data_IF_683682026909
#
_entry.id   IF_683682026909
#
_cell.length_a   1.000
_cell.length_b   1.000
_cell.length_c   1.000
_cell.angle_alpha   90.00
_cell.angle_beta   90.00
_cell.angle_gamma   90.00
#
_symmetry.space_group_name_H-M   'P 1'
#
loop_
_entity.id
_entity.type
_entity.pdbx_description
1 polymer ?
#
# COMPACT_ATOMS: atom_id res chain seq x y z
N UNK A 1 32.16 -43.90 0.75
CA UNK A 1 33.32 -43.18 2.02
C UNK A 1 32.89 -41.65 1.28
N UNK A 2 31.81 -41.04 1.67
CA UNK A 2 30.91 -40.90 3.04
C UNK A 2 31.39 -39.84 3.57
N UNK A 3 31.58 -38.60 4.03
CA UNK A 3 29.99 -37.47 4.35
C UNK A 3 30.49 -36.87 4.22
N UNK A 4 28.84 -36.31 4.37
CA UNK A 4 27.71 -36.03 4.82
C UNK A 4 27.77 -35.36 6.01
N UNK A 5 27.92 -34.62 6.28
CA UNK A 5 27.86 -33.55 7.73
C UNK A 5 26.79 -32.72 7.78
N UNK A 6 25.38 -32.73 7.94
CA UNK A 6 24.65 -32.02 8.39
C UNK A 6 24.69 -30.51 9.84
N UNK A 7 24.54 -29.65 9.11
CA UNK A 7 24.56 -28.48 10.11
C UNK A 7 23.12 -28.14 10.45
N UNK A 8 22.90 -28.78 11.62
CA UNK A 8 21.39 -28.94 12.14
C UNK A 8 21.50 -27.48 13.31
N UNK A 9 20.98 -26.37 12.88
CA UNK A 9 21.43 -25.56 14.22
C UNK A 9 19.67 -25.16 14.48
N UNK A 10 19.86 -25.81 15.14
CA UNK A 10 18.37 -25.39 15.99
C UNK A 10 18.68 -24.02 16.95
N UNK A 11 17.54 -23.15 15.87
CA UNK A 11 17.62 -21.52 16.42
C UNK A 11 16.48 -21.88 18.13
N UNK A 12 16.54 -21.65 19.01
CA UNK A 12 15.76 -21.93 20.12
C UNK A 12 14.76 -21.04 20.13
N UNK A 13 13.58 -21.70 20.71
CA UNK A 13 12.16 -21.05 20.42
C UNK A 13 12.41 -20.17 22.03
N UNK A 14 12.17 -18.89 21.56
CA UNK A 14 12.09 -18.08 22.71
C UNK A 14 11.12 -18.32 23.55
N UNK A 15 10.67 -18.81 24.65
CA UNK A 15 9.68 -18.62 25.55
C UNK A 15 9.22 -17.62 26.04
N UNK A 16 8.48 -16.47 25.43
CA UNK A 16 8.51 -15.03 26.08
C UNK A 16 7.86 -15.57 27.29
N UNK A 17 8.53 -15.67 28.47
CA UNK A 17 7.57 -15.60 29.68
C UNK A 17 6.33 -14.08 29.67
N UNK A 18 5.36 -14.73 29.82
CA UNK A 18 4.55 -13.18 30.28
C UNK A 18 4.36 -12.78 31.63
N UNK A 19 5.48 -12.06 32.08
CA UNK A 19 5.81 -10.72 33.32
C UNK A 19 4.53 -10.25 33.46
N UNK A 20 2.88 -10.98 33.87
CA UNK A 20 1.86 -10.10 33.57
C UNK A 20 2.03 -8.98 35.26
N UNK A 21 2.82 -8.21 35.11
CA UNK A 21 2.94 -7.73 36.57
C UNK A 21 1.68 -6.63 36.38
N UNK A 22 0.80 -7.29 37.55
CA UNK A 22 -0.53 -6.07 37.92
C UNK A 22 -0.54 -4.76 37.89
N UNK A 23 -1.03 -4.23 36.54
CA UNK A 23 -1.46 -3.01 37.49
C UNK A 23 -2.77 -2.85 37.78
N UNK A 24 -2.59 -2.72 39.63
CA UNK A 24 -3.68 -3.09 40.25
C UNK A 24 -4.14 -0.75 40.10
N UNK A 25 -5.19 -1.05 38.79
CA UNK A 25 -5.63 0.28 38.69
C UNK A 25 -6.67 0.68 39.41
N UNK A 26 -6.91 1.15 40.70
CA UNK A 26 -7.47 1.39 41.56
C UNK A 26 -8.43 3.08 40.57
N UNK A 27 -8.93 2.16 39.57
CA UNK A 27 -9.60 3.19 39.41
C UNK A 27 -11.12 2.90 40.08
N UNK A 28 -11.94 3.31 40.80
CA UNK A 28 -12.93 3.97 41.72
C UNK A 28 -13.80 5.00 41.28
N UNK A 29 -13.87 4.65 40.09
CA UNK A 29 -14.91 5.32 39.04
C UNK A 29 -15.32 4.73 37.87
N UNK A 30 -16.45 3.90 38.33
CA UNK A 30 -17.73 4.18 37.60
C UNK A 30 -18.26 5.41 37.63
N UNK A 31 -17.93 5.84 36.69
CA UNK A 31 -18.08 7.31 36.28
C UNK A 31 -19.88 7.19 35.77
N UNK A 32 -20.76 7.92 35.91
CA UNK A 32 -22.14 7.36 35.87
C UNK A 32 -21.96 7.47 33.88
N UNK A 33 -21.76 6.76 33.27
CA UNK A 33 -21.87 6.92 32.05
C UNK A 33 -23.81 7.17 32.12
N UNK A 34 -23.82 8.35 32.12
CA UNK A 34 -25.15 9.04 32.27
C UNK A 34 -25.65 8.58 30.79
N UNK A 35 -26.52 8.20 30.73
CA UNK A 35 -27.43 7.94 29.37
C UNK A 35 -27.38 9.60 28.62
N UNK A 36 -25.89 9.99 28.39
CA UNK A 36 -26.23 10.91 27.15
C UNK A 36 -26.02 9.79 26.06
N UNK A 37 -27.65 10.36 25.47
CA UNK A 37 -27.97 9.68 24.36
C UNK A 37 -27.57 10.54 23.39
N UNK A 38 -26.21 9.76 22.21
CA UNK A 38 -25.75 10.72 21.73
C UNK A 38 -26.82 10.28 20.66
N UNK A 39 -26.97 11.33 19.86
CA UNK A 39 -28.26 11.56 18.62
C UNK A 39 -27.28 11.96 17.38
N UNK A 40 -27.48 11.69 16.26
CA UNK A 40 -27.16 12.22 15.39
C UNK A 40 -27.04 13.31 14.95
N UNK A 41 -27.95 14.22 15.65
CA UNK A 41 -27.65 15.93 15.97
C UNK A 41 -25.92 16.24 16.64
N UNK A 42 -25.78 15.51 17.60
CA UNK A 42 -24.48 15.67 18.31
C UNK A 42 -22.89 15.56 17.16
N UNK A 43 -23.55 14.59 16.08
CA UNK A 43 -22.66 14.72 14.78
C UNK A 43 -22.50 16.36 14.05
N UNK A 44 -21.32 16.95 14.57
CA UNK A 44 -21.20 18.31 13.89
C UNK A 44 -20.48 17.71 12.70
N UNK A 45 -21.34 18.26 11.48
CA UNK A 45 -20.81 17.91 9.61
C UNK A 45 -19.67 18.32 10.03
N UNK A 46 -18.39 17.98 9.63
CA UNK A 46 -16.73 18.05 10.08
C UNK A 46 -16.50 18.72 8.57
N UNK A 47 -17.85 18.42 7.52
CA UNK A 47 -17.38 18.64 5.79
C UNK A 47 -17.29 19.90 5.71
N UNK A 48 -16.37 20.71 5.93
CA UNK A 48 -15.63 22.40 5.61
C UNK A 48 -14.70 21.80 4.82
N UNK A 49 -14.43 20.36 4.37
CA UNK A 49 -13.28 20.35 3.38
C UNK A 49 -13.79 20.14 2.32
N UNK A 50 -13.58 21.49 1.48
CA UNK A 50 -13.95 21.33 -0.17
C UNK A 50 -13.56 20.15 -0.76
N UNK A 51 -14.47 19.36 -1.15
CA UNK A 51 -13.98 18.52 -2.35
C UNK A 51 -13.13 18.48 -3.27
N UNK A 52 -13.32 19.97 -3.96
CA UNK A 52 -12.10 20.38 -4.64
C UNK A 52 -10.75 20.15 -4.49
N UNK A 53 -10.32 20.41 -3.18
CA UNK A 53 -9.43 20.04 -2.63
C UNK A 53 -8.22 18.77 -2.28
N UNK A 54 -9.08 17.49 -2.09
CA UNK A 54 -8.47 16.57 -2.06
C UNK A 54 -8.58 15.70 -3.25
N UNK A 55 -7.07 15.81 -3.74
CA UNK A 55 -6.75 15.38 -5.17
C UNK A 55 -6.66 13.98 -5.23
N UNK A 56 -7.12 12.89 -4.38
CA UNK A 56 -7.60 11.48 -4.07
C UNK A 56 -8.61 11.39 -4.82
N UNK A 57 -9.85 12.62 -4.35
CA UNK A 57 -11.24 12.51 -4.28
C UNK A 57 -11.56 12.78 -6.05
N UNK A 58 -10.63 13.76 -6.19
CA UNK A 58 -10.95 14.11 -7.95
C UNK A 58 -11.45 13.45 -9.28
N UNK A 59 -11.93 13.52 -9.79
CA UNK A 59 -12.39 13.25 -11.24
C UNK A 59 -11.08 12.44 -11.89
N UNK A 60 -10.46 13.24 -11.84
CA UNK A 60 -8.79 12.69 -12.50
C UNK A 60 -8.02 11.76 -12.15
N UNK A 61 -8.25 11.69 -11.07
CA UNK A 61 -7.17 10.46 -10.13
C UNK A 61 -8.53 9.50 -10.28
N UNK A 62 -9.63 9.63 -10.01
CA UNK A 62 -10.66 8.48 -9.93
C UNK A 62 -10.85 7.56 -11.36
N UNK A 63 -10.51 8.60 -12.69
CA UNK A 63 -10.39 8.30 -13.57
C UNK A 63 -8.67 7.67 -13.70
N UNK A 64 -7.81 7.77 -13.49
CA UNK A 64 -6.40 7.66 -13.95
C UNK A 64 -6.08 6.32 -13.19
N UNK A 65 -6.34 6.34 -11.46
CA UNK A 65 -5.70 4.82 -10.62
C UNK A 65 -6.21 3.35 -11.11
N UNK A 66 -7.29 3.37 -11.91
CA UNK A 66 -7.70 1.99 -12.15
C UNK A 66 -6.99 2.23 -13.63
N UNK A 67 -6.49 2.69 -14.30
CA UNK A 67 -5.53 2.41 -15.98
C UNK A 67 -4.10 2.12 -14.98
N UNK A 68 -3.53 3.50 -13.73
CA UNK A 68 -2.37 2.58 -13.79
C UNK A 68 -2.69 0.92 -12.91
N UNK A 69 -3.31 0.53 -12.16
CA UNK A 69 -3.28 -0.69 -11.39
C UNK A 69 -3.75 -1.72 -12.96
N UNK A 70 -4.28 -1.35 -13.51
CA UNK A 70 -4.61 -2.39 -15.14
C UNK A 70 -3.35 -2.37 -15.76
N UNK A 71 -2.07 -1.35 -15.86
CA UNK A 71 -0.55 -0.96 -16.52
C UNK A 71 -0.21 -2.65 -15.44
N UNK A 72 0.06 -1.55 -14.00
CA UNK A 72 0.80 -3.08 -13.43
C UNK A 72 0.04 -4.31 -13.18
N UNK A 73 -0.89 -4.20 -13.62
CA UNK A 73 -1.45 -5.99 -13.75
C UNK A 73 -0.74 -6.58 -15.12
N UNK A 74 -1.06 -6.02 -16.19
CA UNK A 74 -0.83 -6.49 -17.50
C UNK A 74 1.29 -6.77 -17.93
N UNK A 75 1.58 -5.50 -16.47
CA UNK A 75 3.09 -5.85 -16.72
C UNK A 75 3.19 -6.82 -15.95
N UNK A 76 2.88 -7.12 -14.98
CA UNK A 76 2.83 -8.12 -13.85
C UNK A 76 2.47 -9.78 -14.69
N UNK A 77 1.38 -9.66 -15.76
CA UNK A 77 0.66 -11.24 -16.00
C UNK A 77 1.16 -11.68 -17.40
N UNK A 78 1.82 -10.98 -18.27
CA UNK A 78 2.77 -10.78 -19.35
C UNK A 78 3.93 -10.36 -19.30
N UNK A 79 5.04 -11.78 -19.45
CA UNK A 79 6.32 -11.50 -19.58
C UNK A 79 6.88 -10.51 -21.03
N UNK A 80 5.85 -11.21 -21.53
CA UNK A 80 6.21 -10.50 -23.09
C UNK A 80 5.69 -8.95 -23.36
N UNK A 81 4.93 -8.49 -22.46
CA UNK A 81 4.50 -6.97 -22.47
C UNK A 81 5.75 -6.18 -21.73
N UNK A 82 6.10 -7.31 -20.15
CA UNK A 82 7.34 -6.62 -19.76
C UNK A 82 8.38 -6.41 -20.07
N UNK A 83 8.78 -7.21 -21.28
CA UNK A 83 9.98 -7.16 -21.66
C UNK A 83 9.98 -5.85 -22.95
N UNK A 84 8.64 -6.05 -23.33
CA UNK A 84 8.48 -4.79 -24.32
C UNK A 84 8.35 -3.83 -23.77
N UNK A 85 7.71 -3.47 -22.66
CA UNK A 85 7.72 -2.37 -21.67
C UNK A 85 8.94 -1.65 -20.96
N UNK A 86 9.82 -2.41 -20.85
CA UNK A 86 11.62 -2.07 -20.35
C UNK A 86 12.18 -2.12 -21.55
N UNK A 87 11.76 -2.51 -23.09
CA UNK A 87 13.14 -1.74 -24.09
C UNK A 87 12.34 -0.23 -24.54
N UNK A 88 11.22 -0.15 -24.09
CA UNK A 88 10.32 1.23 -24.27
C UNK A 88 11.02 1.65 -23.21
N UNK A 89 11.14 1.12 -22.36
CA UNK A 89 12.18 3.04 -20.97
C UNK A 89 13.22 2.87 -21.04
N UNK A 90 14.42 1.69 -22.01
CA UNK A 90 15.42 2.00 -22.66
C UNK A 90 15.70 3.19 -23.33
N UNK A 91 14.27 2.65 -24.69
CA UNK A 91 14.48 3.99 -25.78
C UNK A 91 13.96 5.31 -25.32
N UNK A 92 13.15 5.34 -24.64
CA UNK A 92 12.53 6.80 -24.19
C UNK A 92 13.35 6.89 -22.62
N UNK A 93 14.77 6.39 -22.02
CA UNK A 93 15.42 6.91 -21.83
C UNK A 93 14.75 7.29 -20.04
N UNK A 94 14.16 6.39 -19.72
CA UNK A 94 13.40 6.22 -18.61
C UNK A 94 14.20 5.69 -17.23
N UNK A 95 14.03 6.43 -15.75
CA UNK A 95 15.40 5.80 -14.92
C UNK A 95 14.99 4.27 -14.69
N UNK A 96 16.32 3.77 -14.06
CA UNK A 96 15.46 2.71 -13.70
C UNK A 96 15.46 2.58 -11.63
N UNK A 97 14.11 1.96 -11.07
CA UNK A 97 14.39 0.57 -12.07
C UNK A 97 13.28 0.84 -13.13
N UNK A 98 13.09 0.15 -14.22
CA UNK A 98 11.94 0.38 -15.42
C UNK A 98 10.75 -0.82 -14.55
N UNK A 99 10.35 -0.60 -13.72
CA UNK A 99 8.70 -1.23 -13.16
C UNK A 99 8.11 -0.63 -12.59
N UNK A 100 6.53 -1.02 -12.43
CA UNK A 100 5.56 -0.28 -11.79
C UNK A 100 4.93 -1.28 -11.32
N UNK A 101 5.05 -1.12 -9.84
CA UNK A 101 4.79 -2.33 -8.67
C UNK A 101 3.27 -1.76 -8.83
N UNK A 102 2.42 -3.10 -8.37
CA UNK A 102 1.68 -3.27 -7.68
C UNK A 102 0.83 -2.22 -6.67
N UNK A 103 -0.46 -1.88 -7.58
CA UNK A 103 -1.27 -1.36 -5.38
C UNK A 103 -2.05 -2.61 -4.96
N UNK A 104 -1.77 -2.73 -3.61
CA UNK A 104 -1.96 -3.78 -2.96
C UNK A 104 -3.36 -2.84 -1.54
N UNK A 105 -4.03 -3.42 -1.23
CA UNK A 105 -5.21 -2.99 -0.19
C UNK A 105 -4.59 -2.55 0.91
N UNK A 106 -3.80 -3.22 1.09
CA UNK A 106 -3.01 -3.71 2.86
C UNK A 106 -2.57 -3.13 3.13
N UNK A 107 -1.61 -2.72 2.10
CA UNK A 107 -0.16 -1.95 1.89
C UNK A 107 -0.16 -0.50 1.92
N UNK A 108 -0.24 -0.09 3.21
CA UNK A 108 -0.22 1.64 3.45
C UNK A 108 0.35 2.49 2.12
N UNK A 109 1.63 2.28 1.41
CA UNK A 109 2.35 2.67 0.78
C UNK A 109 2.42 2.29 -1.04
N UNK A 110 1.25 1.06 -1.06
CA UNK A 110 1.23 0.37 -2.85
C UNK A 110 0.70 1.54 -3.56
N UNK A 111 0.04 2.37 -3.31
CA UNK A 111 -0.70 3.20 -4.19
C UNK A 111 0.85 4.29 -4.37
N UNK A 112 1.31 4.75 -3.36
CA UNK A 112 2.68 5.46 -3.95
C UNK A 112 3.47 4.98 -4.61
N UNK A 113 3.79 3.85 -4.23
CA UNK A 113 5.18 3.21 -4.82
C UNK A 113 4.62 3.03 -6.61
N UNK A 114 3.60 2.63 -6.77
CA UNK A 114 2.97 2.40 -8.17
C UNK A 114 2.98 3.74 -8.75
N UNK A 115 2.52 4.55 -8.30
CA UNK A 115 2.91 6.15 -8.98
C UNK A 115 4.01 6.75 -9.00
N UNK A 116 5.01 6.37 -8.05
CA UNK A 116 6.44 7.10 -8.44
C UNK A 116 6.90 5.78 -9.31
N UNK A 117 6.80 4.49 -9.43
CA UNK A 117 6.96 4.15 -11.00
C UNK A 117 6.58 4.30 -12.00
N UNK A 118 5.66 4.94 -11.90
CA UNK A 118 4.52 5.45 -13.50
C UNK A 118 5.25 6.64 -13.80
N UNK A 119 5.48 7.60 -12.30
CA UNK A 119 6.01 8.90 -12.84
C UNK A 119 7.76 8.78 -13.44
N UNK A 120 8.94 7.54 -12.83
CA UNK A 120 9.60 7.52 -13.73
C UNK A 120 9.60 6.86 -15.08
N UNK A 121 8.96 5.63 -15.02
CA UNK A 121 8.37 5.53 -16.63
C UNK A 121 7.35 6.24 -17.55
N UNK A 122 7.12 7.35 -17.25
CA UNK A 122 5.75 8.10 -17.68
C UNK A 122 6.03 8.37 -19.54
N UNK A 123 7.41 8.82 -19.70
CA UNK A 123 7.65 8.60 -21.18
C UNK A 123 6.93 7.58 -22.32
N UNK A 124 7.96 6.47 -21.42
CA UNK A 124 7.63 5.22 -22.29
C UNK A 124 5.44 4.64 -22.02
N UNK A 125 5.29 5.15 -21.20
CA UNK A 125 3.46 5.42 -21.00
C UNK A 125 2.83 5.93 -22.11
N UNK A 126 3.16 7.06 -22.86
CA UNK A 126 2.74 8.00 -23.87
C UNK A 126 3.06 7.64 -25.09
N UNK A 127 4.25 6.14 -25.01
CA UNK A 127 4.74 6.32 -27.10
C UNK A 127 3.69 4.83 -27.24
N UNK A 128 3.06 4.33 -26.08
CA UNK A 128 1.96 3.36 -26.80
C UNK A 128 1.38 3.01 -25.39
N UNK A 129 -0.10 3.55 -25.13
CA UNK A 129 -0.64 4.07 -24.12
C UNK A 129 -1.42 2.30 -23.85
N UNK A 130 -0.99 1.74 -23.16
CA UNK A 130 -1.79 0.22 -23.05
C UNK A 130 -2.96 0.16 -22.75
N UNK A 131 -3.66 -0.20 -23.97
CA UNK A 131 -5.24 -0.07 -24.21
C UNK A 131 -5.30 -1.66 -23.28
#
# INVERSE_FOLDING_TARGET
MESDEGSEDEEAEVQIQADLDGYESEDDGIAEISDTELSTKDIKDLSDEDEEKDSYTSLSCKQSLPKFRAVARKLRKSPNSKAHFVELCIETECSKPHNIMRDVRTRWNSTFTQLEGIIRCEKAMWVNPPI
#
